data_IF_356819289419
#
_entry.id   IF_356819289419
#
_cell.length_a   1.000
_cell.length_b   1.000
_cell.length_c   1.000
_cell.angle_alpha   90.00
_cell.angle_beta   90.00
_cell.angle_gamma   90.00
#
_symmetry.space_group_name_H-M   'P 1'
#
loop_
_entity.id
_entity.type
_entity.pdbx_description
1 polymer ?
#
# COMPACT_ATOMS: atom_id res chain seq x y z
N UNK A 1 -6.91 7.23 -5.91
CA UNK A 1 -6.83 8.38 -5.23
C UNK A 1 -7.11 8.16 -4.28
N UNK A 2 -7.27 9.41 -2.88
CA UNK A 2 -7.19 9.32 -1.35
C UNK A 2 -7.80 11.08 -1.06
N UNK A 3 -8.30 11.09 -0.53
CA UNK A 3 -9.06 12.32 0.34
C UNK A 3 -8.36 12.64 1.51
N UNK A 4 -8.13 13.76 2.38
CA UNK A 4 -8.60 14.06 3.48
C UNK A 4 -9.36 15.22 3.04
N UNK A 5 -9.73 15.93 4.57
CA UNK A 5 -10.58 16.75 4.53
C UNK A 5 -10.18 17.80 4.27
N UNK A 6 -8.86 18.13 3.58
CA UNK A 6 -8.61 20.14 2.99
C UNK A 6 -7.67 19.46 1.44
N UNK A 7 -7.40 18.36 1.48
CA UNK A 7 -6.61 18.04 0.11
C UNK A 7 -7.14 16.70 -0.47
N UNK A 8 -7.20 16.50 -1.86
CA UNK A 8 -7.54 15.56 -2.79
C UNK A 8 -6.00 15.35 -3.13
N UNK A 9 -5.41 13.49 -3.79
CA UNK A 9 -4.61 13.60 -3.96
C UNK A 9 -4.86 12.36 -4.66
N UNK A 10 -4.53 12.62 -6.27
CA UNK A 10 -4.80 11.80 -7.53
C UNK A 10 -3.17 11.74 -8.10
N UNK A 11 -3.34 10.06 -8.08
CA UNK A 11 -2.05 9.62 -8.98
C UNK A 11 -2.47 9.48 -10.71
N UNK A 12 -1.50 9.80 -10.96
CA UNK A 12 -1.68 9.85 -13.02
C UNK A 12 -1.02 8.56 -13.11
N UNK A 13 -1.33 8.62 -14.95
CA UNK A 13 -0.25 7.80 -15.56
C UNK A 13 0.74 8.20 -15.83
N UNK A 14 1.89 7.41 -15.99
CA UNK A 14 3.11 8.15 -15.86
C UNK A 14 3.94 9.06 -14.91
N UNK A 15 3.51 8.39 -13.71
CA UNK A 15 4.59 8.48 -12.69
C UNK A 15 4.28 9.80 -11.89
N UNK A 16 2.79 10.65 -12.22
CA UNK A 16 2.74 11.94 -11.76
C UNK A 16 1.73 11.68 -10.56
N UNK A 17 1.52 13.03 -9.79
CA UNK A 17 0.91 12.46 -8.64
C UNK A 17 0.39 14.49 -8.41
N UNK A 18 -1.11 14.77 -8.59
CA UNK A 18 -1.12 16.05 -8.60
C UNK A 18 -2.44 16.21 -7.14
N UNK A 19 -2.06 17.07 -6.26
CA UNK A 19 -2.72 17.73 -5.68
C UNK A 19 -3.62 18.86 -5.67
N UNK A 20 -4.68 18.49 -5.12
CA UNK A 20 -6.13 19.90 -5.12
C UNK A 20 -6.58 20.16 -3.86
N UNK A 21 -6.38 21.30 -3.34
CA UNK A 21 -7.39 21.52 -2.22
C UNK A 21 -8.89 21.63 -2.49
N UNK A 22 -9.68 20.82 -1.52
CA UNK A 22 -11.02 20.80 -2.01
C UNK A 22 -11.72 22.25 -1.90
N UNK A 23 -11.67 23.23 -1.35
CA UNK A 23 -11.79 24.28 -1.70
C UNK A 23 -11.92 25.07 -2.95
N UNK A 24 -10.64 25.01 -3.46
CA UNK A 24 -10.57 25.40 -5.12
C UNK A 24 -10.16 24.08 -6.15
N UNK A 25 -10.99 23.31 -6.68
CA UNK A 25 -11.00 22.26 -7.21
C UNK A 25 -10.88 22.42 -8.72
N UNK A 26 -10.37 23.74 -8.89
CA UNK A 26 -9.99 24.04 -10.36
C UNK A 26 -9.06 23.43 -11.28
N UNK A 27 -8.00 23.85 -10.52
CA UNK A 27 -6.61 23.53 -11.02
C UNK A 27 -5.84 22.46 -10.02
N UNK A 28 -4.94 21.88 -9.67
CA UNK A 28 -3.77 21.21 -9.01
C UNK A 28 -2.77 22.97 -8.13
N UNK A 29 -2.74 22.36 -7.25
CA UNK A 29 -1.81 23.32 -6.19
C UNK A 29 -0.62 22.92 -6.04
N UNK A 30 -0.07 21.66 -6.48
CA UNK A 30 0.78 20.84 -6.62
C UNK A 30 0.62 19.76 -7.86
N UNK A 31 1.81 19.64 -8.16
CA UNK A 31 2.12 18.55 -9.79
C UNK A 31 3.45 17.71 -9.99
N UNK A 32 3.90 16.71 -9.25
CA UNK A 32 5.19 16.31 -9.32
C UNK A 32 4.94 15.01 -9.45
N UNK A 33 6.24 14.71 -9.66
CA UNK A 33 6.56 12.83 -9.77
C UNK A 33 6.05 12.16 -8.71
N UNK A 34 5.89 10.81 -8.77
CA UNK A 34 5.47 9.86 -7.64
C UNK A 34 6.76 9.62 -6.45
N UNK A 35 8.02 9.70 -7.57
CA UNK A 35 9.31 8.74 -6.64
C UNK A 35 9.20 7.13 -6.60
N UNK A 36 8.58 7.03 -7.58
CA UNK A 36 8.11 5.86 -7.73
C UNK A 36 8.79 5.50 -9.47
N UNK A 37 9.26 4.38 -9.89
CA UNK A 37 10.24 4.04 -11.04
C UNK A 37 8.96 3.16 -12.09
N UNK A 38 7.90 2.49 -11.09
CA UNK A 38 7.24 1.42 -12.05
C UNK A 38 5.69 2.09 -11.67
N UNK A 39 4.32 1.89 -12.33
CA UNK A 39 2.93 1.84 -12.47
C UNK A 39 2.50 1.86 -10.63
N UNK A 40 2.35 3.08 -10.00
CA UNK A 40 1.03 3.67 -8.93
C UNK A 40 0.35 2.07 -9.07
N UNK A 41 0.23 2.02 -7.83
CA UNK A 41 -1.00 0.58 -7.03
C UNK A 41 -1.98 1.17 -6.42
N UNK A 42 -1.07 2.13 -5.57
CA UNK A 42 -2.48 2.68 -4.21
C UNK A 42 -2.01 4.10 -3.97
N UNK A 43 -2.98 5.18 -3.16
CA UNK A 43 -2.54 6.00 -2.60
C UNK A 43 -3.08 6.16 -1.23
N UNK A 44 -2.41 6.61 0.11
CA UNK A 44 -3.36 6.79 0.88
C UNK A 44 -2.85 8.68 1.77
N UNK A 45 -3.02 9.28 2.06
CA UNK A 45 -3.00 10.19 2.98
C UNK A 45 -2.44 10.01 4.08
N UNK A 46 -1.77 10.40 4.98
CA UNK A 46 -1.21 10.27 6.53
C UNK A 46 -2.27 10.79 6.78
N UNK A 47 -2.78 10.42 8.03
CA UNK A 47 -3.69 10.84 9.29
C UNK A 47 -3.57 11.91 9.47
N UNK A 48 -2.01 12.49 9.41
CA UNK A 48 -1.71 14.21 10.17
C UNK A 48 -2.38 14.77 8.65
N UNK A 49 -2.62 14.30 7.62
CA UNK A 49 -2.53 15.40 6.25
C UNK A 49 -1.48 16.44 5.58
N UNK A 50 0.18 15.77 6.61
CA UNK A 50 1.09 16.49 6.11
C UNK A 50 1.56 16.03 4.88
N UNK A 51 1.25 14.71 4.33
CA UNK A 51 1.72 13.88 3.24
C UNK A 51 0.87 12.83 2.57
N UNK A 52 1.32 12.28 2.34
CA UNK A 52 0.38 10.82 1.85
C UNK A 52 1.99 9.31 1.63
N UNK A 53 1.33 8.47 1.37
CA UNK A 53 1.96 7.28 0.86
C UNK A 53 1.50 6.85 -0.17
N UNK A 54 2.16 6.32 -1.39
CA UNK A 54 2.27 5.81 -2.83
C UNK A 54 3.34 4.19 -2.42
N UNK A 55 2.24 3.37 -3.29
CA UNK A 55 2.74 2.06 -3.70
C UNK A 55 2.54 1.78 -4.96
N UNK A 56 3.43 0.84 -5.37
CA UNK A 56 3.91 0.22 -6.78
C UNK A 56 3.58 -1.21 -7.05
N UNK A 57 3.51 -1.25 -8.17
CA UNK A 57 3.41 -3.00 -8.68
C UNK A 57 4.74 -3.46 -8.30
N UNK A 58 6.39 -2.84 -8.33
CA UNK A 58 7.12 -3.28 -7.52
C UNK A 58 7.36 -3.24 -6.76
N UNK A 59 6.34 -4.15 -5.33
CA UNK A 59 6.24 -4.45 -4.30
C UNK A 59 6.76 -3.33 -3.19
N UNK A 60 7.03 -1.77 -3.65
CA UNK A 60 7.44 -0.89 -2.67
C UNK A 60 6.52 0.63 -2.33
N UNK A 61 6.48 0.76 -1.29
CA UNK A 61 6.18 2.00 -0.67
C UNK A 61 6.93 3.54 -0.76
N UNK A 62 6.43 4.72 -1.35
CA UNK A 62 7.10 6.05 -0.98
C UNK A 62 6.24 6.61 0.07
N UNK A 63 7.40 7.37 1.25
CA UNK A 63 6.93 7.74 1.69
C UNK A 63 6.63 9.76 0.83
N UNK A 64 5.97 10.18 0.80
CA UNK A 64 5.88 11.58 0.45
C UNK A 64 5.09 13.13 1.20
N UNK A 65 5.72 13.78 0.99
CA UNK A 65 5.24 14.88 2.42
C UNK A 65 5.01 16.48 1.05
N UNK A 66 3.70 16.97 1.67
CA UNK A 66 3.02 17.80 1.15
C UNK A 66 4.07 19.44 1.35
N UNK A 67 4.33 20.01 2.38
CA UNK A 67 5.28 20.50 2.48
C UNK A 67 6.53 20.49 1.44
N UNK A 68 6.93 21.60 0.58
CA UNK A 68 8.16 21.60 -0.12
C UNK A 68 9.69 21.62 0.26
N UNK A 69 9.89 22.51 1.29
CA UNK A 69 10.72 23.16 1.69
C UNK A 69 11.75 22.20 1.83
N UNK A 70 12.95 22.26 1.80
CA UNK A 70 14.22 21.39 1.55
C UNK A 70 14.84 20.41 2.97
N UNK A 71 14.06 20.83 3.96
CA UNK A 71 14.55 20.23 5.26
C UNK A 71 13.71 18.71 5.21
N UNK A 72 11.84 19.00 4.98
CA UNK A 72 10.96 17.97 4.44
C UNK A 72 11.00 16.71 3.48
N UNK A 73 11.62 17.58 2.77
CA UNK A 73 11.79 17.25 1.46
C UNK A 73 12.65 15.62 1.42
N UNK A 74 14.09 16.48 2.40
CA UNK A 74 14.86 15.26 2.84
C UNK A 74 14.55 13.64 3.34
N UNK A 75 13.77 14.05 4.18
CA UNK A 75 12.36 13.12 5.30
C UNK A 75 12.02 11.98 4.15
N UNK A 76 11.70 12.38 3.09
CA UNK A 76 11.32 11.32 2.22
C UNK A 76 12.16 10.12 2.01
N UNK A 77 11.55 9.06 1.87
CA UNK A 77 12.14 7.89 1.26
C UNK A 77 10.74 6.63 1.07
N UNK A 78 11.61 5.43 0.18
CA UNK A 78 10.79 4.37 -0.60
C UNK A 78 11.36 3.05 0.33
N UNK A 79 11.00 1.90 0.36
CA UNK A 79 10.94 0.63 0.90
C UNK A 79 10.03 -0.27 0.53
N UNK A 80 10.84 -1.25 0.37
CA UNK A 80 10.09 -2.60 -0.17
C UNK A 80 9.60 -3.47 0.47
N UNK A 81 8.74 -3.74 0.14
CA UNK A 81 7.24 -4.78 0.91
C UNK A 81 7.04 -5.79 0.82
N UNK A 82 6.20 -6.63 -0.46
CA UNK A 82 6.52 -7.40 -0.67
C UNK A 82 7.25 -8.23 -1.90
N UNK A 83 8.46 -8.89 -1.06
CA UNK A 83 9.27 -9.51 -1.49
C UNK A 83 9.24 -10.97 -0.80
N UNK A 84 10.45 -11.96 -1.87
CA UNK A 84 10.14 -13.44 -1.83
C UNK A 84 11.34 -13.85 -1.73
N UNK A 85 12.20 -14.15 -1.18
CA UNK A 85 13.91 -14.21 -1.34
C UNK A 85 13.22 -16.18 -2.72
N UNK A 86 14.12 -15.51 -3.64
CA UNK A 86 14.25 -16.79 -4.53
C UNK A 86 15.79 -17.55 -4.64
N UNK A 87 15.80 -18.36 -3.59
CA UNK A 87 17.14 -19.32 -3.49
C UNK A 87 17.73 -19.89 -4.61
N UNK A 88 16.75 -20.10 -5.53
CA UNK A 88 17.19 -21.14 -6.96
C UNK A 88 17.67 -20.00 -7.97
N UNK A 89 17.31 -18.93 -8.29
CA UNK A 89 17.28 -17.79 -9.12
C UNK A 89 18.20 -17.32 -8.52
N UNK A 90 18.37 -16.86 -7.29
CA UNK A 90 19.27 -16.01 -6.72
C UNK A 90 18.77 -14.47 -6.77
N UNK A 91 17.47 -14.31 -7.08
CA UNK A 91 17.36 -12.83 -7.49
C UNK A 91 15.67 -12.97 -7.02
N UNK A 92 15.20 -12.41 -5.92
CA UNK A 92 13.92 -12.08 -5.15
C UNK A 92 12.98 -11.18 -6.37
N UNK A 93 11.54 -12.40 -5.47
CA UNK A 93 10.30 -12.28 -6.42
C UNK A 93 9.74 -11.08 -6.24
N UNK A 94 9.26 -10.56 -6.65
CA UNK A 94 8.79 -9.34 -6.40
C UNK A 94 7.18 -9.52 -6.92
N UNK A 95 6.16 -8.92 -5.62
CA UNK A 95 4.98 -8.47 -5.82
C UNK A 95 4.05 -7.40 -5.84
N UNK A 96 3.43 -6.85 -6.39
CA UNK A 96 2.48 -5.78 -6.36
C UNK A 96 1.92 -5.59 -5.04
N UNK A 97 2.12 -3.81 -4.01
CA UNK A 97 1.34 -3.71 -3.30
C UNK A 97 -0.48 -3.23 -3.92
N UNK A 98 -0.81 -4.06 -3.50
CA UNK A 98 -2.47 -4.35 -4.01
C UNK A 98 -3.25 -3.53 -2.55
N UNK A 99 -2.85 -3.63 -1.84
CA UNK A 99 -3.53 -2.62 -0.62
C UNK A 99 -2.78 -2.26 0.16
N UNK A 100 -2.77 -0.88 0.70
CA UNK A 100 -2.32 0.32 1.51
C UNK A 100 -3.31 0.94 2.38
N UNK A 101 -3.20 1.13 3.84
CA UNK A 101 -4.29 1.31 4.62
C UNK A 101 -3.22 2.32 5.79
N UNK A 102 -3.99 3.16 6.33
CA UNK A 102 -3.08 3.83 8.15
C UNK A 102 -3.74 3.14 9.01
N UNK A 103 -3.82 3.26 10.01
CA UNK A 103 -4.75 2.65 11.33
C UNK A 103 -3.76 4.19 11.77
N UNK A 104 -5.62 4.73 11.93
CA UNK A 104 -5.55 5.58 12.37
C UNK A 104 -4.81 6.26 13.87
N UNK A 105 -5.38 5.51 14.65
CA UNK A 105 -4.69 5.42 16.66
C UNK A 105 -3.70 5.26 16.56
N UNK A 106 -2.60 4.33 15.67
CA UNK A 106 -1.47 3.74 16.51
C UNK A 106 -0.67 4.37 15.05
N UNK A 107 -1.43 5.34 14.18
CA UNK A 107 -0.47 5.69 12.57
C UNK A 107 0.86 4.67 12.13
N UNK A 108 0.01 3.27 12.26
CA UNK A 108 1.08 2.08 11.33
C UNK A 108 0.63 2.28 10.25
N UNK A 109 1.38 1.47 9.42
CA UNK A 109 0.65 1.44 7.78
C UNK A 109 0.32 -0.10 7.77
N UNK A 110 -0.41 -0.36 6.68
CA UNK A 110 -0.54 -1.95 6.65
C UNK A 110 -0.88 -1.73 5.24
N UNK A 111 0.05 -2.82 4.78
CA UNK A 111 0.37 -3.20 3.14
C UNK A 111 -0.14 -4.43 2.75
N UNK A 112 -1.31 -4.85 1.85
CA UNK A 112 -1.34 -6.18 1.67
C UNK A 112 -0.45 -6.48 -0.08
N UNK A 113 0.18 -7.73 -0.23
CA UNK A 113 0.48 -8.29 -1.46
C UNK A 113 -0.27 -9.55 -2.28
N UNK A 114 0.33 -9.30 -3.82
CA UNK A 114 0.19 -9.87 -4.45
C UNK A 114 0.85 -11.48 -4.19
N UNK A 115 1.62 -11.42 -3.20
CA UNK A 115 2.04 -12.13 -2.09
C UNK A 115 1.32 -13.18 -1.27
N UNK A 116 0.28 -12.42 -1.17
CA UNK A 116 -1.05 -13.60 0.12
C UNK A 116 -0.54 -13.15 1.22
N UNK A 117 0.27 -11.96 1.71
CA UNK A 117 0.42 -11.14 2.59
C UNK A 117 0.18 -10.29 3.02
N UNK A 118 -0.12 -9.89 4.24
CA UNK A 118 -0.28 -8.24 4.99
C UNK A 118 0.73 -8.27 5.70
N UNK A 119 1.74 -7.16 5.45
CA UNK A 119 2.57 -6.71 6.99
C UNK A 119 2.12 -5.10 7.29
N UNK A 120 2.40 -5.35 8.13
CA UNK A 120 2.20 -3.93 9.42
C UNK A 120 3.79 -3.16 9.36
N UNK A 121 3.77 -1.60 9.27
CA UNK A 121 5.11 -1.25 9.28
C UNK A 121 4.64 0.32 10.18
N UNK A 122 6.17 0.08 10.88
CA UNK A 122 6.04 1.09 11.60
C UNK A 122 7.23 1.83 10.51
N UNK A 123 5.84 2.94 9.84
CA UNK A 123 7.20 3.37 9.03
C UNK A 123 7.89 4.19 9.23
N UNK A 124 7.70 5.30 9.97
CA UNK A 124 8.22 6.42 10.58
C UNK A 124 9.42 6.14 11.20
N UNK A 125 9.80 4.65 12.03
CA UNK A 125 11.27 4.05 11.68
C UNK A 125 11.50 2.98 10.70
N UNK A 126 10.96 2.86 9.39
CA UNK A 126 11.40 2.18 8.39
C UNK A 126 11.46 1.26 8.36
N UNK A 127 10.40 -0.11 9.42
CA UNK A 127 10.44 -1.10 10.59
C UNK A 127 9.22 -2.56 9.94
N UNK A 128 9.44 -3.11 9.43
CA UNK A 128 8.11 -4.16 9.69
C UNK A 128 7.69 -4.38 10.96
N UNK A 129 6.97 -4.63 11.75
CA UNK A 129 6.02 -5.29 12.72
C UNK A 129 6.24 -6.83 12.46
N UNK A 130 5.22 -6.38 11.75
CA UNK A 130 4.04 -8.26 11.61
C UNK A 130 4.26 -8.21 10.29
N UNK A 131 3.97 -9.57 9.87
CA UNK A 131 3.82 -10.25 8.76
C UNK A 131 2.52 -11.40 9.25
N UNK A 132 1.38 -11.14 8.52
CA UNK A 132 0.91 -11.89 8.86
C UNK A 132 0.97 -13.16 7.98
N UNK A 133 -0.01 -14.28 8.80
CA UNK A 133 0.12 -15.73 7.64
C UNK A 133 -0.72 -15.47 6.08
N UNK A 134 0.01 -16.47 5.22
CA UNK A 134 -0.39 -16.15 3.92
C UNK A 134 -2.33 -16.43 4.26
N UNK A 135 -2.87 -15.66 3.09
CA UNK A 135 -4.05 -15.79 3.44
C UNK A 135 -4.82 -17.35 2.88
N UNK A 136 -5.53 -18.26 3.23
CA UNK A 136 -5.94 -19.39 3.14
C UNK A 136 -6.42 -19.46 1.62
N UNK A 137 -5.78 -20.42 0.50
CA UNK A 137 -6.70 -20.69 -0.51
C UNK A 137 -6.48 -19.53 -1.62
N UNK A 138 -5.32 -18.40 -1.56
CA UNK A 138 -5.15 -17.62 -2.31
C UNK A 138 -3.65 -17.65 -2.53
N UNK A 139 -3.38 -17.28 -3.97
CA UNK A 139 -1.89 -16.82 -4.40
C UNK A 139 -1.77 -15.62 -4.13
N UNK A 140 -2.49 -14.70 -4.11
CA UNK A 140 -2.83 -12.82 -3.29
C UNK A 140 -3.63 -12.32 -3.21
N UNK A 141 -3.63 -11.38 -2.79
CA UNK A 141 -4.63 -10.40 -1.82
C UNK A 141 -4.87 -9.25 -3.34
N UNK A 142 -6.06 -9.50 -3.79
CA UNK A 142 -6.63 -8.06 -4.41
C UNK A 142 -6.94 -6.68 -3.53
N UNK A 143 -7.19 -6.59 -2.79
CA UNK A 143 -7.58 -5.56 -1.84
C UNK A 143 -7.94 -5.84 -0.30
N UNK A 144 -7.49 -4.45 0.22
CA UNK A 144 -7.29 -4.46 2.01
C UNK A 144 -8.25 -3.43 2.03
N UNK A 145 -8.79 -3.39 3.71
CA UNK A 145 -9.41 -2.09 4.28
C UNK A 145 -9.34 -2.14 6.08
N UNK A 146 -9.37 -1.35 6.26
CA UNK A 146 -9.53 -1.26 7.99
C UNK A 146 -10.91 -0.60 8.34
N UNK A 147 -11.54 -0.85 8.90
CA UNK A 147 -12.69 -0.53 9.79
C UNK A 147 -12.49 1.42 10.38
N UNK A 148 -13.00 2.00 10.79
CA UNK A 148 -12.85 3.22 10.93
C UNK A 148 -12.51 3.22 12.53
N UNK A 149 -12.50 2.25 13.41
CA UNK A 149 -12.10 2.24 14.65
C UNK A 149 -10.92 1.61 14.66
N UNK A 150 -10.86 0.72 13.44
CA UNK A 150 -9.21 0.16 13.77
C UNK A 150 -9.67 -1.24 14.05
N UNK A 151 -10.26 -2.02 14.55
CA UNK A 151 -10.27 -3.32 15.19
C UNK A 151 -10.42 -4.25 14.41
N UNK A 152 -11.14 -3.62 13.16
CA UNK A 152 -11.36 -5.01 11.71
C UNK A 152 -10.56 -4.93 10.60
N UNK A 153 -9.75 -5.67 10.52
CA UNK A 153 -9.18 -5.95 9.26
C UNK A 153 -10.29 -6.61 8.09
N UNK A 154 -10.38 -6.52 6.96
CA UNK A 154 -10.66 -6.68 5.87
C UNK A 154 -9.91 -7.47 4.72
N UNK A 155 -9.38 -8.26 4.12
CA UNK A 155 -8.80 -8.64 2.39
C UNK A 155 -10.26 -9.11 1.58
N UNK A 156 -10.08 -9.20 0.59
CA UNK A 156 -10.07 -9.42 -0.51
C UNK A 156 -8.92 -9.95 -0.90
N UNK A 157 -9.79 -11.46 -1.89
CA UNK A 157 -9.24 -12.25 -2.47
C UNK A 157 -10.18 -12.67 -3.64
N UNK A 158 -9.59 -12.69 -5.42
CA UNK A 158 -10.10 -12.68 -6.59
C UNK A 158 -8.92 -13.81 -7.21
N UNK A 159 -9.96 -14.48 -8.53
CA UNK A 159 -9.07 -15.29 -9.17
C UNK A 159 -8.16 -14.24 -10.17
N UNK A 160 -7.81 -13.30 -9.71
CA UNK A 160 -6.54 -12.74 -10.61
C UNK A 160 -5.79 -13.71 -11.17
N UNK A 161 -5.76 -15.08 -11.47
CA UNK A 161 -4.83 -16.21 -12.40
C UNK A 161 -4.68 -15.83 -13.67
N UNK A 162 -5.51 -15.03 -14.51
CA UNK A 162 -5.40 -14.62 -15.76
C UNK A 162 -4.26 -13.23 -15.48
N UNK A 163 -4.26 -12.64 -14.81
CA UNK A 163 -3.20 -11.58 -14.82
C UNK A 163 -2.26 -11.82 -14.10
N UNK A 164 -1.34 -13.69 -13.99
CA UNK A 164 -0.37 -13.96 -13.01
C UNK A 164 -0.05 -15.18 -13.96
N UNK A 165 -0.77 -15.35 -15.33
CA UNK A 165 -0.72 -16.38 -16.05
C UNK A 165 0.69 -15.96 -17.15
N UNK A 166 1.97 -16.45 -17.17
CA UNK A 166 2.86 -16.25 -17.89
C UNK A 166 2.08 -16.15 -19.85
N UNK A 167 1.18 -17.00 -20.32
CA UNK A 167 0.68 -16.87 -21.24
C UNK A 167 -0.74 -17.57 -21.01
N UNK A 168 -1.39 -16.94 -21.82
CA UNK A 168 -2.95 -16.83 -22.55
C UNK A 168 -3.64 -17.97 -22.77
N UNK A 169 -2.64 -19.46 -23.04
CA UNK A 169 -3.53 -20.73 -23.24
C UNK A 169 -3.16 -21.23 -22.69
N UNK A 170 -2.66 -20.75 -21.02
CA UNK A 170 -2.41 -21.66 -20.11
C UNK A 170 -3.76 -22.25 -19.29
N UNK A 171 -4.12 -23.32 -19.22
CA UNK A 171 -4.95 -23.47 -18.45
C UNK A 171 -5.48 -23.07 -16.82
N UNK A 172 -6.28 -22.34 -17.02
CA UNK A 172 -6.97 -21.63 -15.82
C UNK A 172 -8.56 -22.41 -15.03
N UNK A 173 -8.23 -22.73 -13.55
CA UNK A 173 -9.14 -22.75 -13.42
C UNK A 173 -9.54 -21.93 -12.14
N UNK A 174 -11.08 -21.35 -12.46
CA UNK A 174 -10.85 -20.10 -11.32
C UNK A 174 -11.53 -20.39 -10.27
N UNK A 175 -11.24 -19.52 -9.44
CA UNK A 175 -10.95 -19.61 -7.85
C UNK A 175 -12.46 -18.58 -7.33
N UNK A 176 -13.39 -18.97 -6.60
CA UNK A 176 -14.42 -18.34 -6.17
C UNK A 176 -13.32 -16.80 -5.08
N UNK A 177 -14.21 -15.60 -6.04
CA UNK A 177 -13.28 -14.80 -5.15
C UNK A 177 -14.21 -14.44 -3.08
N UNK A 178 -13.33 -14.62 -2.43
CA UNK A 178 -13.33 -14.42 -0.94
C UNK A 178 -13.41 -13.27 -0.21
N UNK A 179 -14.06 -13.08 0.98
CA UNK A 179 -13.71 -12.35 1.61
C UNK A 179 -13.27 -12.57 3.48
N UNK A 180 -12.00 -12.12 3.51
CA UNK A 180 -11.72 -12.53 4.59
C UNK A 180 -11.92 -11.75 5.94
N UNK A 181 -12.00 -11.98 7.09
CA UNK A 181 -12.25 -10.91 8.22
C UNK A 181 -11.34 -11.39 9.04
N UNK A 182 -10.42 -10.18 9.77
CA UNK A 182 -9.69 -10.43 10.90
C UNK A 182 -9.95 -9.41 11.82
N UNK A 183 -9.92 -9.48 13.43
CA UNK A 183 -10.03 -8.58 14.69
C UNK A 183 -8.74 -8.31 14.71
N UNK A 184 -8.42 -7.28 14.82
CA UNK A 184 -6.86 -6.29 15.27
C UNK A 184 -7.36 -6.32 16.42
N UNK A 185 -5.78 -6.44 16.81
CA UNK A 185 -5.27 -6.20 18.69
C UNK A 185 -4.32 -5.63 18.68
N UNK A 186 -4.34 -4.83 20.33
CA UNK A 186 -3.16 -3.68 20.11
C UNK A 186 -1.60 -4.28 19.52
N UNK A 187 -1.40 -5.70 20.42
CA UNK A 187 -0.11 -6.65 19.87
C UNK A 187 0.13 -6.27 18.61
N UNK A 188 -0.82 -6.10 17.53
CA UNK A 188 -0.75 -6.41 16.24
C UNK A 188 -0.21 -5.22 15.22
N UNK A 189 -0.27 -3.91 16.14
CA UNK A 189 -0.91 -2.85 15.40
C UNK A 189 -0.45 -1.25 15.75
N UNK A 190 -0.03 -1.46 17.35
CA UNK A 190 0.92 -1.04 18.41
C UNK A 190 2.45 -0.99 17.99
N UNK A 191 3.16 0.28 17.72
CA UNK A 191 4.67 0.24 17.90
C UNK A 191 5.04 -0.39 19.45
N UNK A 192 6.05 -1.05 19.72
CA UNK A 192 6.76 -1.45 21.04
C UNK A 192 7.50 0.10 21.13
N UNK A 193 7.69 0.74 22.44
CA UNK A 193 7.89 1.94 22.80
C UNK A 193 9.01 1.49 23.28
N UNK A 194 10.73 1.98 22.87
CA UNK A 194 11.88 1.80 22.84
C UNK A 194 12.36 1.71 24.18
#
# INVERSE_FOLDING_TARGET
MDASPRTLTVGLSGSQVQLFDLRNRSNPWQSRGSGLRYQMSCIRNFPSGEGFALSSIDGRVSIEYNDLSEEVQQKKFAFKCHRVPDHDEGVDKVYPVTGLRFHKQYNTLFTAGGDGHVCVWNWEKRKRMKQFPKVPGTDGISQLDINNTGSLMAVGTTDDGFMRLPDTNSSFVPRQSQVFLRRLDEIDCKPKPK
#
